data_IF_902086722529
#
_entry.id   IF_902086722529
#
_cell.length_a   1.000
_cell.length_b   1.000
_cell.length_c   1.000
_cell.angle_alpha   90.00
_cell.angle_beta   90.00
_cell.angle_gamma   90.00
#
_symmetry.space_group_name_H-M   'P 1'
#
loop_
_entity.id
_entity.type
_entity.pdbx_description
1 polymer ?
#
# COMPACT_ATOMS: atom_id res chain seq x y z
N UNK A 1 21.84 13.60 9.41
CA UNK A 1 21.65 12.92 8.13
C UNK A 1 20.68 11.37 8.29
N UNK A 2 19.76 11.24 7.53
CA UNK A 2 18.92 10.32 7.41
C UNK A 2 19.79 8.77 7.16
N UNK A 3 20.14 7.89 7.94
CA UNK A 3 20.53 6.83 7.81
C UNK A 3 19.98 5.86 6.96
N UNK A 4 20.55 5.69 6.05
CA UNK A 4 19.41 4.42 4.72
C UNK A 4 18.98 3.47 5.58
N UNK A 5 18.91 3.06 6.91
CA UNK A 5 18.79 1.59 7.49
C UNK A 5 17.67 2.57 7.79
N UNK A 6 17.06 3.38 8.45
CA UNK A 6 15.92 4.13 8.92
C UNK A 6 14.82 4.05 8.01
N UNK A 7 15.38 4.84 6.51
CA UNK A 7 14.69 5.00 5.99
C UNK A 7 13.74 3.52 5.01
N UNK A 8 14.56 2.46 5.13
CA UNK A 8 14.38 0.90 4.95
C UNK A 8 13.20 0.25 5.98
N UNK A 9 13.37 0.78 7.30
CA UNK A 9 12.40 0.17 8.01
C UNK A 9 11.12 1.40 8.33
N UNK A 10 11.21 2.31 7.77
CA UNK A 10 9.85 3.25 7.59
C UNK A 10 9.17 2.80 6.45
N UNK A 11 9.71 1.87 5.24
CA UNK A 11 9.13 1.54 4.00
C UNK A 11 8.64 0.18 4.21
N UNK A 12 9.60 -0.94 5.51
CA UNK A 12 8.76 -1.83 5.47
C UNK A 12 7.48 -1.52 6.74
N UNK A 13 7.54 -0.75 7.41
CA UNK A 13 6.60 -0.43 8.56
C UNK A 13 5.35 0.20 7.51
N UNK A 14 5.34 0.76 6.33
CA UNK A 14 4.48 1.50 5.92
C UNK A 14 3.96 0.43 5.10
N UNK A 15 5.04 -0.90 4.29
CA UNK A 15 4.27 -2.18 3.73
C UNK A 15 3.70 -2.74 4.01
N UNK A 16 4.10 -3.10 5.96
CA UNK A 16 3.12 -4.09 6.50
C UNK A 16 1.47 -3.04 6.93
N UNK A 17 1.68 -1.99 6.92
CA UNK A 17 0.35 -1.49 7.17
C UNK A 17 -0.52 -1.37 5.82
N UNK A 18 -0.17 -1.05 4.41
CA UNK A 18 -0.84 -1.35 3.73
C UNK A 18 -1.28 -2.46 3.21
N UNK A 19 -0.51 -3.62 3.84
CA UNK A 19 -0.88 -4.70 3.47
C UNK A 19 -2.20 -4.99 4.39
N UNK A 20 -1.87 -4.87 5.51
CA UNK A 20 -2.57 -5.39 6.73
C UNK A 20 -4.53 -4.33 5.99
N UNK A 21 -4.39 -3.46 5.69
CA UNK A 21 -5.37 -2.28 5.05
C UNK A 21 -5.80 -3.30 3.93
N UNK A 22 -5.27 -3.56 2.89
CA UNK A 22 -5.92 -4.45 1.96
C UNK A 22 -6.63 -5.18 2.26
N UNK A 23 -5.52 -6.05 3.12
CA UNK A 23 -6.46 -8.02 3.84
C UNK A 23 -7.78 -7.40 4.81
N UNK A 24 -7.85 -6.46 5.31
CA UNK A 24 -9.16 -6.05 5.98
C UNK A 24 -9.76 -5.72 4.61
N UNK A 25 -9.81 -4.87 4.09
CA UNK A 25 -10.59 -4.30 2.78
C UNK A 25 -11.36 -5.48 1.64
N UNK A 26 -10.31 -6.82 1.91
CA UNK A 26 -10.86 -8.35 1.21
C UNK A 26 -11.95 -9.01 2.03
N UNK A 27 -11.29 -9.05 3.55
CA UNK A 27 -12.45 -9.32 4.52
C UNK A 27 -13.75 -8.97 4.24
N UNK A 28 -13.45 -7.57 4.41
CA UNK A 28 -15.15 -6.75 4.69
C UNK A 28 -16.14 -6.76 3.18
N UNK A 29 -15.00 -6.97 2.28
CA UNK A 29 -15.99 -6.62 0.40
C UNK A 29 -16.14 -7.81 0.23
N UNK A 30 -15.37 -9.33 0.39
CA UNK A 30 -15.16 -10.07 -0.48
C UNK A 30 -14.23 -9.84 -1.54
N UNK A 31 -13.46 -9.47 -1.98
CA UNK A 31 -12.81 -8.48 -3.35
C UNK A 31 -11.56 -9.48 -3.41
N UNK A 32 -11.35 -9.50 -4.55
CA UNK A 32 -10.24 -10.92 -5.29
C UNK A 32 -9.25 -10.35 -4.78
N UNK A 33 -8.16 -10.65 -5.55
CA UNK A 33 -6.90 -10.20 -5.41
C UNK A 33 -6.55 -9.37 -6.77
N UNK A 34 -7.18 -9.49 -7.24
CA UNK A 34 -7.05 -9.22 -8.91
C UNK A 34 -7.53 -7.54 -8.54
N UNK A 35 -8.92 -7.02 -7.72
CA UNK A 35 -9.40 -6.26 -7.31
C UNK A 35 -8.71 -5.28 -6.31
N UNK A 36 -8.13 -6.16 -5.39
CA UNK A 36 -6.85 -5.20 -4.53
C UNK A 36 -5.40 -4.49 -5.24
N UNK A 37 -5.52 -5.88 -6.51
CA UNK A 37 -4.01 -5.08 -7.34
C UNK A 37 -4.76 -3.71 -8.23
N UNK A 38 -5.86 -3.74 -8.62
CA UNK A 38 -6.65 -2.59 -9.31
C UNK A 38 -6.53 -1.41 -8.05
N UNK A 39 -7.14 -1.38 -6.96
CA UNK A 39 -7.48 -0.56 -6.32
C UNK A 39 -5.67 -0.06 -6.18
N UNK A 40 -4.66 -0.78 -5.68
CA UNK A 40 -3.53 -0.34 -6.21
C UNK A 40 -2.80 0.46 -7.18
N UNK A 41 -3.18 -0.07 -8.34
CA UNK A 41 -2.76 0.87 -9.33
C UNK A 41 -3.39 1.96 -9.46
N UNK A 42 -4.79 1.83 -9.23
CA UNK A 42 -5.19 3.28 -9.08
C UNK A 42 -5.17 4.00 -7.81
N UNK A 43 -4.61 3.70 -6.95
CA UNK A 43 -3.96 4.97 -5.60
C UNK A 43 -2.82 5.47 -6.01
N UNK A 44 -1.66 4.63 -7.35
CA UNK A 44 -0.50 4.73 -7.27
C UNK A 44 -0.82 6.33 -8.25
N UNK A 45 -1.92 6.10 -9.61
CA UNK A 45 -1.63 6.74 -10.48
C UNK A 45 -2.19 8.01 -10.02
N UNK A 46 -3.37 8.09 -8.88
CA UNK A 46 -3.84 9.27 -7.99
C UNK A 46 -2.35 9.88 -7.62
N UNK A 47 -2.08 9.39 -6.73
CA UNK A 47 -0.58 9.76 -6.29
C UNK A 47 0.32 10.32 -7.22
N UNK A 48 0.36 9.83 -8.66
CA UNK A 48 1.29 10.60 -9.58
C UNK A 48 0.88 11.75 -9.87
N UNK A 49 -0.43 12.34 -10.32
CA UNK A 49 -0.91 12.69 -10.98
C UNK A 49 -0.94 14.19 -10.35
N UNK A 50 -1.78 14.00 -8.94
CA UNK A 50 -1.87 14.66 -7.85
C UNK A 50 0.11 15.49 -7.50
N UNK A 51 0.75 14.33 -7.74
CA UNK A 51 2.51 15.13 -7.14
C UNK A 51 3.19 15.21 -8.68
#
# INVERSE_FOLDING_TARGET
>A
MANPDQKTILIEKAYEEIKEICNKFQEDSGASDMEVKTLLRELARVWEKEN
#
